data_IF_493151057395
#
_entry.id   IF_493151057395
#
_cell.length_a   1.000
_cell.length_b   1.000
_cell.length_c   1.000
_cell.angle_alpha   90.00
_cell.angle_beta   90.00
_cell.angle_gamma   90.00
#
_symmetry.space_group_name_H-M   'P 1'
#
loop_
_entity.id
_entity.type
_entity.pdbx_description
1 polymer ?
#
# COMPACT_ATOMS: atom_id res chain seq x y z
N UNK A 1 -27.99 -45.29 25.97
CA UNK A 1 -28.03 -44.14 25.06
C UNK A 1 -27.25 -42.90 25.77
N UNK A 2 -25.67 -42.97 26.51
CA UNK A 2 -25.55 -41.28 27.41
C UNK A 2 -24.97 -40.51 26.18
N UNK A 3 -25.58 -39.67 26.17
CA UNK A 3 -25.04 -38.66 25.06
C UNK A 3 -24.62 -37.94 26.42
N UNK A 4 -23.12 -37.88 27.25
CA UNK A 4 -22.61 -36.78 27.77
C UNK A 4 -21.61 -35.68 27.10
N UNK A 5 -22.57 -34.90 26.57
CA UNK A 5 -22.11 -33.78 26.05
C UNK A 5 -20.57 -33.45 26.71
N UNK A 6 -19.77 -32.38 25.71
CA UNK A 6 -18.58 -31.88 26.81
C UNK A 6 -18.75 -31.03 27.98
N UNK A 7 -17.65 -31.40 28.68
CA UNK A 7 -18.38 -30.48 30.12
C UNK A 7 -18.06 -29.16 29.80
N UNK A 8 -19.10 -28.39 30.92
CA UNK A 8 -19.71 -27.16 30.82
C UNK A 8 -18.60 -26.03 30.61
N UNK A 9 -17.33 -26.30 31.16
CA UNK A 9 -16.31 -25.81 31.39
C UNK A 9 -15.36 -25.48 29.87
N UNK A 10 -15.53 -26.70 29.33
CA UNK A 10 -15.02 -27.07 27.94
C UNK A 10 -15.36 -26.63 26.77
N UNK A 11 -17.10 -26.75 26.94
CA UNK A 11 -17.65 -25.65 25.85
C UNK A 11 -17.91 -24.19 26.17
N UNK A 12 -17.49 -23.44 27.50
CA UNK A 12 -16.97 -22.23 27.82
C UNK A 12 -15.60 -21.86 26.68
N UNK A 13 -14.75 -22.72 27.41
CA UNK A 13 -13.66 -22.57 26.69
C UNK A 13 -13.69 -22.55 25.38
N UNK A 14 -14.17 -23.45 24.93
CA UNK A 14 -14.38 -23.69 23.22
C UNK A 14 -14.79 -22.34 22.29
N UNK A 15 -16.05 -21.91 23.48
CA UNK A 15 -16.89 -20.75 22.79
C UNK A 15 -15.91 -19.41 22.70
N UNK A 16 -14.80 -19.51 24.03
CA UNK A 16 -14.39 -17.98 24.40
C UNK A 16 -12.92 -18.36 23.20
N UNK A 17 -12.76 -19.26 22.60
CA UNK A 17 -11.66 -19.29 21.73
C UNK A 17 -12.04 -18.88 20.64
N UNK A 18 -12.59 -19.69 20.05
CA UNK A 18 -13.63 -19.13 18.54
C UNK A 18 -14.04 -17.54 18.77
N UNK A 19 -14.53 -16.71 20.03
CA UNK A 19 -14.53 -15.18 20.09
C UNK A 19 -13.62 -14.71 19.68
N UNK A 20 -11.80 -15.36 20.31
CA UNK A 20 -10.67 -14.57 20.60
C UNK A 20 -10.60 -15.01 18.72
N UNK A 21 -10.33 -15.87 18.44
CA UNK A 21 -10.28 -16.20 17.12
C UNK A 21 -10.65 -15.27 16.24
N UNK A 22 -11.98 -15.02 16.01
CA UNK A 22 -12.71 -13.89 15.17
C UNK A 22 -12.65 -12.64 15.93
N UNK A 23 -12.32 -12.45 16.55
CA UNK A 23 -11.59 -10.77 17.11
C UNK A 23 -9.93 -10.63 16.47
N UNK A 24 -9.15 -11.94 16.52
CA UNK A 24 -7.68 -11.96 16.13
C UNK A 24 -8.08 -12.14 14.56
N UNK A 25 -9.26 -12.04 13.49
CA UNK A 25 -9.24 -12.36 12.46
C UNK A 25 -9.63 -10.99 12.18
N UNK A 26 -10.91 -10.59 12.62
CA UNK A 26 -10.80 -9.25 12.15
C UNK A 26 -10.11 -7.82 12.41
N UNK A 27 -9.03 -7.93 13.35
CA UNK A 27 -7.88 -7.49 13.50
C UNK A 27 -6.98 -7.44 12.37
N UNK A 28 -6.66 -8.50 12.08
CA UNK A 28 -5.70 -9.26 11.04
C UNK A 28 -5.93 -8.31 9.89
N UNK A 29 -7.38 -8.00 9.44
CA UNK A 29 -8.02 -7.47 8.00
C UNK A 29 -8.17 -5.97 7.84
N UNK A 30 -8.34 -5.36 8.95
CA UNK A 30 -8.40 -4.14 9.48
C UNK A 30 -6.50 -3.83 9.44
N UNK A 31 -5.68 -4.55 9.92
CA UNK A 31 -4.26 -3.71 9.89
C UNK A 31 -3.77 -4.54 8.42
N UNK A 32 -4.06 -5.63 7.62
CA UNK A 32 -3.91 -5.84 6.29
C UNK A 32 -4.46 -4.49 5.43
N UNK A 33 -6.01 -4.20 5.40
CA UNK A 33 -6.19 -2.60 4.82
C UNK A 33 -5.55 -1.40 4.96
N UNK A 34 -4.81 -1.35 6.14
CA UNK A 34 -4.48 -0.15 6.61
C UNK A 34 -2.72 0.15 6.22
N UNK A 35 -2.03 -1.54 5.79
CA UNK A 35 -1.11 -1.77 5.73
C UNK A 35 -0.79 -1.53 3.72
N UNK A 36 -1.58 -2.00 3.04
CA UNK A 36 -2.12 -1.89 2.09
C UNK A 36 -2.50 -0.32 1.61
N UNK A 37 -3.12 0.55 2.37
CA UNK A 37 -3.25 1.92 1.80
C UNK A 37 -1.94 3.13 2.28
N UNK A 38 -1.53 2.41 3.27
CA UNK A 38 -0.32 3.00 3.59
C UNK A 38 1.23 3.19 2.07
N UNK A 39 1.27 1.45 1.94
CA UNK A 39 2.21 0.96 0.38
C UNK A 39 1.56 1.81 -0.59
N UNK A 40 0.09 1.93 -0.86
CA UNK A 40 0.14 2.82 -1.93
C UNK A 40 0.08 4.29 -1.85
N UNK A 41 -0.07 4.79 -0.62
CA UNK A 41 0.09 5.93 -0.35
C UNK A 41 2.03 6.63 -0.16
N UNK A 42 2.89 5.74 -0.37
CA UNK A 42 4.04 5.67 0.00
C UNK A 42 4.52 6.14 -2.04
N UNK A 43 4.08 4.69 -2.20
CA UNK A 43 4.29 5.09 -4.21
C UNK A 43 3.95 6.14 -4.69
N UNK A 44 2.61 6.49 -4.56
CA UNK A 44 2.35 8.06 -4.87
C UNK A 44 2.95 8.91 -4.32
N UNK A 45 3.36 8.99 -3.15
CA UNK A 45 4.51 10.10 -2.84
C UNK A 45 5.86 10.43 -2.96
N UNK A 46 6.53 8.90 -3.41
CA UNK A 46 7.53 8.74 -4.06
C UNK A 46 7.56 9.44 -5.25
N UNK A 47 6.45 9.43 -6.14
CA UNK A 47 5.98 9.82 -7.62
C UNK A 47 6.48 10.88 -7.59
N UNK A 48 5.84 11.49 -7.04
CA UNK A 48 5.47 12.94 -7.09
C UNK A 48 6.92 13.95 -6.47
N UNK A 49 7.91 13.45 -5.10
CA UNK A 49 9.04 13.85 -5.20
C UNK A 49 9.98 13.51 -5.88
N UNK A 50 9.88 12.23 -6.64
CA UNK A 50 11.02 12.52 -7.71
C UNK A 50 10.59 13.08 -8.53
N UNK A 51 9.51 13.27 -9.46
CA UNK A 51 9.14 13.97 -10.81
C UNK A 51 9.16 15.51 -10.27
N UNK A 52 9.20 16.29 -8.75
CA UNK A 52 9.20 17.49 -8.55
C UNK A 52 10.93 17.82 -8.31
N UNK A 53 12.07 16.80 -8.06
CA UNK A 53 12.90 16.99 -7.52
C UNK A 53 13.79 16.57 -8.59
N UNK A 54 13.17 16.00 -10.13
CA UNK A 54 13.95 15.43 -10.69
C UNK A 54 15.00 16.90 -11.77
N UNK A 55 14.37 18.29 -11.46
CA UNK A 55 15.00 19.80 -11.87
C UNK A 55 15.88 20.50 -10.65
N UNK A 56 15.65 19.64 -9.31
CA UNK A 56 15.88 20.83 -8.11
C UNK A 56 17.55 20.90 -8.31
N UNK A 57 18.65 19.98 -8.70
CA UNK A 57 19.86 19.91 -8.59
C UNK A 57 20.27 18.79 -7.49
N UNK A 58 19.09 18.27 -6.74
CA UNK A 58 19.65 17.11 -6.02
C UNK A 58 18.36 16.98 -5.32
N UNK A 59 18.38 15.24 -5.05
CA UNK A 59 17.39 14.66 -4.08
C UNK A 59 17.99 13.62 -2.79
N UNK A 60 16.99 12.53 -2.32
CA UNK A 60 17.68 12.07 -1.37
C UNK A 60 18.20 10.59 -2.30
N UNK A 61 17.62 10.48 -3.31
CA UNK A 61 18.16 9.01 -4.42
C UNK A 61 19.42 9.27 -4.76
N UNK A 62 19.60 10.38 -5.50
CA UNK A 62 20.54 10.96 -5.96
C UNK A 62 22.01 11.53 -5.89
N UNK A 63 21.51 11.69 -4.31
CA UNK A 63 22.48 13.09 -3.69
C UNK A 63 22.07 14.82 -3.95
N UNK A 64 22.52 15.97 -3.24
CA UNK A 64 22.62 16.99 -3.36
C UNK A 64 24.09 17.61 -3.86
N UNK A 65 25.19 16.85 -4.50
CA UNK A 65 26.26 17.70 -4.83
C UNK A 65 25.54 18.44 -6.14
N UNK A 66 24.53 18.77 -6.62
CA UNK A 66 24.51 19.93 -7.72
C UNK A 66 23.59 20.44 -6.84
N UNK A 67 22.60 21.00 -5.69
CA UNK A 67 22.33 21.61 -5.07
C UNK A 67 22.45 22.99 -5.09
N UNK A 68 24.13 23.55 -4.78
CA UNK A 68 25.17 24.43 -5.10
C UNK A 68 24.91 25.38 -6.78
N UNK A 69 25.08 24.31 -7.60
CA UNK A 69 25.08 24.75 -8.64
C UNK A 69 23.96 25.04 -9.64
N UNK A 70 24.21 26.37 -10.37
CA UNK A 70 23.55 26.77 -10.76
C UNK A 70 22.51 26.00 -11.87
N UNK A 71 21.11 26.26 -12.29
CA UNK A 71 20.36 25.33 -12.93
C UNK A 71 21.29 25.20 -13.99
N UNK A 72 21.30 24.21 -14.30
CA UNK A 72 21.87 24.15 -15.85
C UNK A 72 20.79 23.99 -16.90
N UNK A 73 20.67 24.92 -17.39
CA UNK A 73 19.15 25.45 -18.38
C UNK A 73 19.19 24.30 -19.30
N UNK A 74 20.26 23.01 -19.78
CA UNK A 74 20.26 21.97 -20.53
C UNK A 74 19.36 20.80 -20.14
N UNK A 75 19.44 20.81 -18.75
CA UNK A 75 18.97 19.29 -17.79
C UNK A 75 17.39 19.31 -18.40
N UNK A 76 16.61 20.77 -18.94
CA UNK A 76 15.55 20.38 -19.09
C UNK A 76 14.89 19.25 -20.42
N UNK A 77 15.70 18.73 -21.39
CA UNK A 77 15.83 18.03 -22.59
C UNK A 77 15.94 16.66 -21.99
N UNK A 78 16.54 16.18 -20.97
CA UNK A 78 16.50 14.20 -20.31
C UNK A 78 15.51 14.13 -19.57
N UNK A 79 14.49 14.22 -19.75
CA UNK A 79 13.43 13.23 -19.30
C UNK A 79 14.23 12.40 -18.24
N UNK A 80 14.55 12.87 -16.94
CA UNK A 80 14.95 11.53 -15.88
C UNK A 80 13.95 10.60 -15.55
N UNK A 81 14.61 9.40 -15.78
CA UNK A 81 13.51 8.48 -16.48
C UNK A 81 13.30 8.15 -14.85
N UNK A 82 12.14 8.10 -14.35
CA UNK A 82 11.73 7.15 -12.53
C UNK A 82 11.75 5.90 -13.16
N UNK A 83 13.01 4.96 -12.43
CA UNK A 83 12.58 3.81 -12.75
C UNK A 83 12.39 3.09 -11.08
N UNK A 84 12.07 2.16 -11.23
CA UNK A 84 11.60 1.27 -10.20
C UNK A 84 13.02 1.31 -9.05
N UNK A 85 14.08 0.98 -9.68
CA UNK A 85 15.20 1.51 -8.53
C UNK A 85 14.96 3.16 -8.19
N UNK A 86 14.92 3.66 -8.44
CA UNK A 86 14.34 5.08 -7.40
C UNK A 86 13.40 5.31 -6.55
N UNK A 87 12.72 3.74 -6.66
CA UNK A 87 11.59 4.17 -5.52
C UNK A 87 12.17 3.21 -3.93
N UNK A 88 13.02 3.40 -3.21
CA UNK A 88 13.68 3.39 -2.27
C UNK A 88 12.57 2.82 -0.85
N UNK A 89 11.47 3.66 -0.55
CA UNK A 89 10.68 3.33 0.49
C UNK A 89 9.49 2.16 -0.03
N UNK A 90 8.55 1.97 -1.56
CA UNK A 90 8.34 0.95 -1.84
C UNK A 90 9.37 -0.14 -1.97
N UNK A 91 10.26 -0.01 -2.68
CA UNK A 91 11.31 -1.27 -2.53
C UNK A 91 11.49 -1.90 -1.24
N UNK A 92 11.22 -1.04 0.01
CA UNK A 92 11.76 -1.74 1.70
C UNK A 92 10.50 -2.62 1.98
N UNK A 93 9.15 -2.41 1.52
CA UNK A 93 8.05 -3.59 1.63
C UNK A 93 8.48 -4.42 0.75
N UNK A 94 8.41 -5.73 1.02
CA UNK A 94 7.69 -7.08 0.14
C UNK A 94 6.85 -7.04 -0.32
N UNK A 95 5.67 -6.48 0.05
CA UNK A 95 3.96 -6.39 -0.40
C UNK A 95 3.83 -5.69 -1.01
N UNK A 96 4.36 -4.16 -1.84
CA UNK A 96 3.94 -3.06 -2.04
C UNK A 96 3.47 -3.34 -3.49
N UNK A 97 4.03 -4.39 -4.11
CA UNK A 97 3.53 -4.49 -5.76
C UNK A 97 2.14 -5.09 -5.65
N UNK A 98 2.06 -6.03 -4.64
CA UNK A 98 0.36 -6.50 -4.72
C UNK A 98 -0.52 -5.62 -3.89
N UNK A 99 -0.38 -5.19 -2.99
CA UNK A 99 -1.22 -3.85 -2.90
C UNK A 99 -1.51 -2.73 -3.49
N UNK A 100 -0.68 -2.37 -4.93
CA UNK A 100 -0.76 -1.56 -6.31
C UNK A 100 -1.71 -2.64 -6.63
N UNK A 101 -1.63 -3.45 -7.12
CA UNK A 101 -2.55 -4.80 -8.19
C UNK A 101 -4.02 -4.85 -7.10
N UNK A 102 -3.83 -4.82 -6.11
CA UNK A 102 -5.27 -4.60 -5.39
C UNK A 102 -5.94 -3.35 -5.11
N UNK A 103 -5.05 -2.40 -5.00
CA UNK A 103 -5.91 -1.57 -5.30
C UNK A 103 -6.03 -0.57 -6.71
N UNK A 104 -5.47 -0.92 -7.73
CA UNK A 104 -6.04 -1.17 -9.02
C UNK A 104 -7.27 -1.79 -9.56
N UNK A 105 -7.40 -2.90 -9.02
CA UNK A 105 -8.36 -3.49 -8.94
C UNK A 105 -9.72 -3.13 -8.44
N UNK A 106 -9.42 -2.65 -7.26
CA UNK A 106 -10.80 -1.79 -6.46
C UNK A 106 -11.22 -1.21 -7.20
N UNK A 107 -10.46 0.06 -7.86
CA UNK A 107 -10.78 1.28 -8.45
C UNK A 107 -11.43 0.79 -10.06
N UNK A 108 -11.10 -0.23 -10.33
CA UNK A 108 -11.51 -0.60 -11.56
C UNK A 108 -12.51 -1.29 -11.26
N UNK A 109 -13.09 -1.77 -10.35
CA UNK A 109 -13.74 -2.25 -9.83
C UNK A 109 -15.31 -1.09 -9.85
N UNK A 110 -14.38 -0.12 -9.11
CA UNK A 110 -15.71 0.74 -8.40
C UNK A 110 -15.99 1.90 -9.84
N UNK A 111 -15.17 1.69 -10.38
CA UNK A 111 -15.43 2.55 -11.79
C UNK A 111 -16.58 1.54 -12.19
N UNK A 112 -16.23 0.72 -12.98
CA UNK A 112 -17.50 -0.26 -13.55
C UNK A 112 -18.86 -0.31 -12.86
N UNK A 113 -18.79 -0.25 -11.73
CA UNK A 113 -20.29 -0.19 -10.80
C UNK A 113 -20.64 1.04 -11.35
N UNK A 114 -20.24 2.59 -11.26
CA UNK A 114 -20.58 3.60 -11.02
C UNK A 114 -20.81 3.79 -12.79
N UNK A 115 -20.43 3.28 -13.55
CA UNK A 115 -20.80 3.62 -14.98
C UNK A 115 -22.13 2.71 -15.17
N UNK A 116 -22.73 1.50 -14.82
CA UNK A 116 -24.01 0.61 -14.74
C UNK A 116 -24.68 1.42 -14.27
N UNK A 117 -24.69 2.20 -13.11
CA UNK A 117 -25.35 3.31 -12.19
C UNK A 117 -26.00 4.57 -12.99
N UNK A 118 -25.34 5.01 -13.79
CA UNK A 118 -25.21 6.18 -14.97
C UNK A 118 -25.96 5.86 -16.19
N UNK A 119 -26.29 4.26 -16.42
CA UNK A 119 -26.96 4.20 -17.76
C UNK A 119 -28.39 3.70 -17.19
N UNK A 120 -28.65 3.72 -16.12
CA UNK A 120 -30.33 3.18 -15.71
C UNK A 120 -31.33 4.76 -14.97
#
# INVERSE_FOLDING_TARGET
>A
MSQSGPPADAKQAQAAAMAELEAAQRKKRAIDSTLANLENSIYAFEGSYLDETAASGGNIIKGFDNYLKPPTTNLNKKKIEVTEGDRLFSTSSGTYQQSLVAKRQYDIEAAALNNKNSSK
#
